data_IF_563202028558
#
_entry.id   IF_563202028558
#
_cell.length_a   1.000
_cell.length_b   1.000
_cell.length_c   1.000
_cell.angle_alpha   90.00
_cell.angle_beta   90.00
_cell.angle_gamma   90.00
#
_symmetry.space_group_name_H-M   'P 1'
#
loop_
_entity.id
_entity.type
_entity.pdbx_description
1 polymer ?
#
# COMPACT_ATOMS: atom_id res chain seq x y z
N UNK A 1 -10.55 -7.73 27.10
CA UNK A 1 -11.02 -7.58 25.65
C UNK A 1 -11.45 -8.95 25.00
N UNK A 2 -12.50 -9.46 23.93
CA UNK A 2 -13.35 -10.59 23.87
C UNK A 2 -12.29 -10.62 22.42
N UNK A 3 -10.89 -11.75 22.50
CA UNK A 3 -10.19 -12.21 21.49
C UNK A 3 -11.40 -12.28 19.59
N UNK A 4 -12.30 -12.14 19.59
CA UNK A 4 -13.35 -11.63 18.14
C UNK A 4 -13.02 -10.38 17.82
N UNK A 5 -13.10 -9.42 18.77
CA UNK A 5 -12.32 -8.22 18.40
C UNK A 5 -10.93 -7.68 18.36
N UNK A 6 -10.02 -8.39 18.40
CA UNK A 6 -8.94 -8.15 18.45
C UNK A 6 -8.66 -8.79 17.13
N UNK A 7 -9.31 -9.57 16.58
CA UNK A 7 -8.98 -10.25 15.07
C UNK A 7 -9.62 -9.46 14.32
N UNK A 8 -10.97 -8.91 13.98
CA UNK A 8 -11.52 -8.18 13.64
C UNK A 8 -10.77 -7.24 13.83
N UNK A 9 -10.15 -6.05 14.23
CA UNK A 9 -9.32 -4.72 14.38
C UNK A 9 -7.50 -5.11 13.58
N UNK A 10 -7.18 -6.50 13.45
CA UNK A 10 -6.29 -6.44 13.15
C UNK A 10 -7.09 -6.91 11.49
N UNK A 11 -7.75 -7.90 11.46
CA UNK A 11 -8.10 -7.78 10.11
C UNK A 11 -8.85 -6.57 9.43
N UNK A 12 -9.48 -5.88 9.93
CA UNK A 12 -9.80 -4.36 9.36
C UNK A 12 -8.55 -3.63 9.16
N UNK A 13 -7.91 -3.59 10.20
CA UNK A 13 -5.94 -2.95 9.54
C UNK A 13 -5.27 -2.97 8.78
N UNK A 14 -5.61 -4.75 7.89
CA UNK A 14 -4.74 -5.41 6.92
C UNK A 14 -5.94 -4.67 5.55
N UNK A 15 -6.95 -5.50 5.98
CA UNK A 15 -7.86 -4.99 4.71
C UNK A 15 -8.22 -3.82 4.42
N UNK A 16 -8.48 -3.06 5.26
CA UNK A 16 -8.69 -1.20 5.08
C UNK A 16 -7.29 -0.33 4.60
N UNK A 17 -6.38 -1.10 4.68
CA UNK A 17 -5.17 -0.59 3.86
C UNK A 17 -5.29 -1.40 2.16
N UNK A 18 -5.48 -2.79 1.98
CA UNK A 18 -5.80 -3.22 0.76
C UNK A 18 -7.40 -2.64 -0.02
N UNK A 19 -7.87 -2.09 0.55
CA UNK A 19 -9.18 -1.69 -0.11
C UNK A 19 -8.64 -0.55 -0.33
N UNK A 20 -7.95 0.83 0.03
CA UNK A 20 -6.97 1.83 -0.67
C UNK A 20 -6.35 1.26 -1.66
N UNK A 21 -5.77 0.24 -1.49
CA UNK A 21 -4.45 0.22 -2.88
C UNK A 21 -5.47 -0.35 -4.10
N UNK A 22 -6.64 -1.15 -3.87
CA UNK A 22 -7.74 -1.55 -4.92
C UNK A 22 -8.27 -0.82 -5.26
N UNK A 23 -8.80 0.34 -4.43
CA UNK A 23 -9.58 1.71 -5.30
C UNK A 23 -8.59 2.61 -5.85
N UNK A 24 -7.33 2.70 -5.50
CA UNK A 24 -6.57 3.78 -6.27
C UNK A 24 -6.09 3.04 -7.76
N UNK A 25 -5.89 1.56 -7.66
CA UNK A 25 -5.36 1.01 -8.90
C UNK A 25 -6.80 0.87 -9.50
N UNK A 26 -7.92 0.50 -9.32
CA UNK A 26 -9.31 0.93 -9.94
C UNK A 26 -9.55 2.27 -10.68
N UNK A 27 -9.46 3.36 -10.12
CA UNK A 27 -9.62 4.73 -10.47
C UNK A 27 -8.52 4.66 -11.45
N UNK A 28 -7.12 4.34 -11.03
CA UNK A 28 -5.85 4.76 -12.35
C UNK A 28 -6.19 3.74 -13.73
N UNK A 29 -6.92 2.44 -13.51
CA UNK A 29 -6.85 1.43 -14.66
C UNK A 29 -7.79 1.92 -15.55
N UNK A 30 -9.12 2.93 -15.40
CA UNK A 30 -9.92 3.68 -15.99
C UNK A 30 -9.08 4.28 -16.86
N UNK A 31 -8.05 5.73 -16.93
CA UNK A 31 -7.26 6.06 -17.70
C UNK A 31 -6.48 4.79 -18.18
N UNK A 32 -5.75 4.27 -18.03
CA UNK A 32 -5.13 3.37 -18.24
C UNK A 32 -5.73 2.58 -19.85
N UNK A 33 -6.98 2.63 -19.46
CA UNK A 33 -7.66 0.90 -20.40
C UNK A 33 -8.58 2.58 -21.56
N UNK A 34 -8.67 3.69 -21.20
CA UNK A 34 -9.05 4.49 -22.49
C UNK A 34 -7.89 5.05 -23.10
N UNK A 35 -6.54 5.21 -22.65
CA UNK A 35 -5.23 5.36 -23.64
C UNK A 35 -5.24 3.77 -24.63
N UNK A 36 -5.42 2.98 -23.95
CA UNK A 36 -5.10 1.74 -25.29
C UNK A 36 -6.39 1.59 -26.30
N UNK A 37 -7.46 2.01 -25.51
CA UNK A 37 -8.58 1.33 -26.69
C UNK A 37 -8.52 3.34 -27.36
N UNK A 38 -7.98 4.12 -27.06
CA UNK A 38 -7.81 5.29 -28.20
C UNK A 38 -7.05 4.75 -28.97
N UNK A 39 -6.36 3.72 -29.01
CA UNK A 39 -4.98 3.32 -29.94
C UNK A 39 -3.71 4.10 -29.81
N UNK A 40 -2.83 3.06 -29.25
CA UNK A 40 -1.22 3.74 -28.93
C UNK A 40 -0.63 3.46 -30.23
N UNK A 41 -0.05 3.62 -30.67
CA UNK A 41 1.84 3.73 -31.74
C UNK A 41 2.52 3.02 -30.99
N UNK A 42 3.00 1.98 -31.93
CA UNK A 42 4.54 0.90 -31.37
C UNK A 42 5.36 1.94 -30.43
N UNK A 43 5.72 2.85 -30.35
CA UNK A 43 6.54 3.29 -29.72
C UNK A 43 5.70 4.01 -28.19
N UNK A 44 4.55 3.98 -28.26
CA UNK A 44 3.87 3.98 -27.00
C UNK A 44 3.49 3.05 -26.35
N UNK A 45 3.37 1.89 -27.29
CA UNK A 45 3.08 0.35 -26.91
C UNK A 45 4.38 -0.12 -26.04
N UNK A 46 6.00 0.33 -26.72
CA UNK A 46 7.40 0.04 -26.15
C UNK A 46 7.05 0.54 -24.75
N UNK A 47 6.67 2.44 -24.54
CA UNK A 47 7.04 2.65 -22.96
C UNK A 47 5.87 2.06 -22.67
N UNK A 48 4.61 1.93 -22.61
CA UNK A 48 3.63 1.12 -21.88
C UNK A 48 4.21 -0.02 -21.10
N UNK A 49 5.11 -0.93 -21.63
CA UNK A 49 5.29 -1.88 -21.51
C UNK A 49 6.51 -1.55 -20.66
N UNK A 50 7.44 -1.04 -21.08
CA UNK A 50 8.51 -0.45 -20.25
C UNK A 50 8.30 0.11 -19.01
N UNK A 51 7.44 0.73 -18.80
CA UNK A 51 6.79 1.84 -17.67
C UNK A 51 6.52 0.93 -16.85
N UNK A 52 5.38 -0.18 -17.07
CA UNK A 52 4.70 -1.63 -16.23
C UNK A 52 6.23 -2.55 -15.86
N UNK A 53 6.45 -2.73 -16.32
CA UNK A 53 8.12 -3.54 -15.97
C UNK A 53 8.76 -3.24 -14.88
N UNK A 54 8.81 -1.61 -15.43
CA UNK A 54 9.98 -0.58 -14.12
C UNK A 54 8.67 -0.30 -13.00
N UNK A 55 7.63 -0.21 -13.11
CA UNK A 55 6.63 -0.16 -11.41
C UNK A 55 6.66 -1.66 -11.20
N UNK A 56 6.28 -2.55 -11.96
CA UNK A 56 6.59 -3.90 -11.16
C UNK A 56 7.61 -3.90 -10.08
N UNK A 57 8.77 -3.96 -10.84
CA UNK A 57 10.06 -3.85 -9.89
C UNK A 57 10.09 -2.76 -8.85
N UNK A 58 10.49 -1.53 -9.49
CA UNK A 58 10.37 -0.17 -8.25
C UNK A 58 9.51 -0.22 -7.07
N UNK A 59 8.38 -0.21 -7.49
CA UNK A 59 7.17 -0.40 -6.49
C UNK A 59 6.25 -1.75 -6.07
N UNK A 60 6.19 -2.28 -7.07
CA UNK A 60 5.76 -3.85 -6.32
C UNK A 60 6.35 -4.20 -5.80
N UNK A 61 7.40 -4.76 -6.49
CA UNK A 61 8.77 -5.83 -5.73
C UNK A 61 9.46 -5.10 -4.48
N UNK A 62 10.49 -3.68 -4.96
CA UNK A 62 11.41 -3.74 -3.96
C UNK A 62 10.14 -2.24 -2.80
N UNK A 63 9.24 -1.82 -3.18
CA UNK A 63 8.34 -0.87 -2.28
C UNK A 63 7.60 -1.77 -1.64
N UNK A 64 6.52 -2.56 -2.18
CA UNK A 64 5.13 -3.36 -1.57
C UNK A 64 6.33 -4.50 -0.77
N UNK A 65 6.67 -5.16 -1.49
CA UNK A 65 6.69 -7.00 -1.36
C UNK A 65 7.45 -6.92 -0.41
N UNK A 66 8.58 -6.20 0.02
CA UNK A 66 10.06 -6.24 0.36
C UNK A 66 9.89 -5.46 1.94
N UNK A 67 8.88 -4.58 1.92
CA UNK A 67 8.94 -3.34 2.80
C UNK A 67 7.47 -2.87 3.20
N UNK A 68 6.85 -1.80 2.96
CA UNK A 68 5.32 -2.11 2.99
C UNK A 68 4.55 -2.97 3.18
N UNK A 69 4.51 -4.50 2.76
CA UNK A 69 3.41 -5.34 2.78
C UNK A 69 3.89 -6.20 4.43
N UNK A 70 5.25 -6.29 4.72
CA UNK A 70 5.73 -7.17 5.66
C UNK A 70 5.36 -6.48 7.01
N UNK A 71 5.32 -5.26 6.63
CA UNK A 71 5.34 -3.90 7.94
C UNK A 71 3.93 -3.99 8.31
N UNK A 72 3.09 -3.63 7.18
CA UNK A 72 1.40 -3.50 7.54
C UNK A 72 0.89 -4.90 8.44
N UNK A 73 1.69 -6.19 7.50
CA UNK A 73 1.11 -7.04 8.48
C UNK A 73 1.53 -7.41 9.89
N UNK A 74 2.95 -6.63 10.24
CA UNK A 74 2.80 -6.96 11.71
C UNK A 74 2.57 -5.81 12.30
N UNK A 75 2.08 -4.77 11.37
CA UNK A 75 1.75 -4.10 12.32
C UNK A 75 0.06 -4.22 12.58
N UNK A 76 -0.46 -5.12 11.81
CA UNK A 76 -1.44 -5.58 12.01
C UNK A 76 -1.66 -6.84 13.22
N UNK A 77 -1.14 -7.51 13.55
CA UNK A 77 -0.43 -8.23 14.06
C UNK A 77 -0.37 -7.49 15.93
N UNK A 78 0.40 -6.40 15.71
CA UNK A 78 0.43 -5.68 16.94
C UNK A 78 -0.76 -5.09 17.00
N UNK A 79 -1.82 -4.90 16.48
CA UNK A 79 -3.15 -4.30 17.21
C UNK A 79 -3.51 -5.62 17.68
N UNK A 80 -3.97 -6.61 17.58
CA UNK A 80 -4.53 -8.04 18.08
C UNK A 80 -3.35 -7.97 19.21
N UNK A 81 -2.40 -8.52 19.15
CA UNK A 81 -1.53 -8.32 20.70
C UNK A 81 -1.91 -7.50 21.80
N UNK A 82 -1.16 -6.44 20.84
CA UNK A 82 -2.13 -4.76 21.85
C UNK A 82 -3.53 -3.77 21.74
N UNK A 83 -4.47 -4.25 21.64
CA UNK A 83 -5.42 -3.64 21.76
C UNK A 83 -5.90 -2.73 22.42
N UNK A 84 -6.16 -1.36 21.96
CA UNK A 84 -6.46 0.02 22.49
C UNK A 84 -7.49 0.47 21.51
N UNK A 85 -9.01 1.11 21.84
CA UNK A 85 -10.05 1.82 21.05
C UNK A 85 -9.20 2.56 19.72
N UNK A 86 -8.61 3.23 20.37
CA UNK A 86 -7.73 4.31 18.89
C UNK A 86 -7.48 3.01 18.05
N UNK A 87 -6.38 1.99 18.00
CA UNK A 87 -6.03 1.08 17.35
C UNK A 87 -6.81 0.25 16.61
N UNK A 88 -7.80 -0.12 17.18
CA UNK A 88 -9.11 -0.90 16.99
C UNK A 88 -9.89 0.19 15.62
N UNK A 89 -10.77 1.38 16.23
CA UNK A 89 -11.14 2.33 15.12
C UNK A 89 -10.24 3.16 13.80
N UNK A 90 -8.71 2.88 14.21
CA UNK A 90 -8.18 3.73 13.01
C UNK A 90 -6.87 2.65 12.62
N UNK A 91 -7.27 1.28 12.48
CA UNK A 91 -6.52 0.04 12.58
C UNK A 91 -6.32 0.47 11.40
N UNK A 92 -6.62 0.59 10.24
CA UNK A 92 -6.16 0.86 8.45
C UNK A 92 -4.62 2.30 8.50
N UNK A 93 -4.55 2.95 8.94
CA UNK A 93 -4.00 4.27 9.36
C UNK A 93 -2.94 3.73 10.51
N UNK A 94 -3.34 3.20 11.38
CA UNK A 94 -2.21 2.54 12.27
C UNK A 94 -1.16 1.61 11.59
N UNK A 95 -1.84 0.60 11.07
CA UNK A 95 -1.03 -0.63 10.05
C UNK A 95 -0.11 0.40 8.82
N UNK A 96 -0.84 1.92 8.34
CA UNK A 96 0.19 2.26 7.24
C UNK A 96 1.31 3.06 7.87
N UNK A 97 1.25 3.26 9.37
CA UNK A 97 2.29 3.59 9.83
C UNK A 97 2.27 5.35 10.29
N UNK A 98 0.50 5.90 10.16
CA UNK A 98 0.86 7.35 10.35
C UNK A 98 0.69 7.94 11.58
N UNK A 99 0.38 6.71 12.56
CA UNK A 99 0.59 6.68 13.83
C UNK A 99 0.85 6.01 14.75
N UNK A 100 1.25 6.35 15.87
CA UNK A 100 1.53 5.14 17.06
C UNK A 100 2.81 3.95 16.02
N UNK A 101 3.85 5.05 16.00
CA UNK A 101 4.92 4.49 14.87
C UNK A 101 6.63 5.21 14.92
N UNK A 102 7.37 4.59 14.85
CA UNK A 102 8.46 5.65 15.14
C UNK A 102 8.57 6.85 14.72
N UNK A 103 9.36 8.04 14.99
CA UNK A 103 9.29 9.17 14.44
C UNK A 103 9.95 8.69 12.77
N UNK A 104 10.96 8.25 13.01
CA UNK A 104 11.07 8.30 11.32
C UNK A 104 10.51 7.00 10.23
N UNK A 105 9.71 6.48 11.00
CA UNK A 105 8.58 5.52 10.25
C UNK A 105 7.46 6.66 9.85
N UNK A 106 6.93 7.36 10.79
CA UNK A 106 6.37 8.80 10.82
C UNK A 106 6.14 9.55 9.40
N UNK A 107 7.64 10.32 9.80
CA UNK A 107 8.52 11.20 8.60
C UNK A 107 7.78 10.53 7.64
N UNK A 108 8.41 9.38 7.04
CA UNK A 108 8.75 8.51 5.91
C UNK A 108 7.43 8.16 5.01
N UNK A 109 6.61 7.89 5.73
CA UNK A 109 5.23 8.23 5.33
C UNK A 109 4.21 8.74 5.09
N UNK A 110 4.60 10.34 5.68
CA UNK A 110 3.88 11.78 5.75
C UNK A 110 4.76 12.25 4.39
N UNK A 111 5.97 12.23 4.07
CA UNK A 111 6.61 12.51 2.71
C UNK A 111 6.18 11.92 1.52
N UNK A 112 5.99 10.34 1.73
CA UNK A 112 5.70 9.63 0.70
C UNK A 112 4.13 9.81 0.24
N UNK A 113 3.20 10.31 1.48
CA UNK A 113 1.99 10.56 1.12
C UNK A 113 1.75 12.32 0.21
N UNK A 114 2.94 13.29 0.55
CA UNK A 114 3.14 14.03 -0.20
C UNK A 114 3.01 14.22 -1.39
N UNK A 115 4.27 13.26 -1.51
CA UNK A 115 4.85 13.27 -3.52
C UNK A 115 3.88 12.53 -3.78
N UNK A 116 2.81 11.59 -3.37
CA UNK A 116 1.68 10.76 -4.04
C UNK A 116 0.83 11.66 -4.38
N UNK A 117 0.30 12.45 -3.48
CA UNK A 117 -0.46 13.76 -4.24
C UNK A 117 0.13 14.65 -5.11
N UNK A 118 1.09 14.42 -4.85
CA UNK A 118 2.02 15.81 -5.91
C UNK A 118 1.87 15.13 -7.16
N UNK A 119 2.44 13.83 -6.99
CA UNK A 119 2.27 12.82 -8.16
C UNK A 119 1.12 12.83 -9.23
N UNK A 120 -0.16 12.74 -8.16
CA UNK A 120 -1.47 13.06 -8.79
C UNK A 120 -1.88 14.19 -9.61
N UNK A 121 -1.49 15.54 -8.55
CA UNK A 121 -1.57 16.86 -9.08
C UNK A 121 -0.88 16.86 -10.84
N UNK A 122 0.23 16.39 -10.57
CA UNK A 122 0.83 16.59 -12.00
C UNK A 122 0.38 15.74 -13.03
N UNK A 123 0.13 14.42 -12.67
CA UNK A 123 -0.26 13.25 -13.96
C UNK A 123 -1.48 14.20 -14.40
N UNK A 124 -2.74 14.80 -13.31
CA UNK A 124 -3.72 15.43 -13.96
C UNK A 124 -3.73 16.21 -15.20
N UNK A 125 -1.83 16.51 -15.18
CA UNK A 125 -1.84 17.61 -16.04
C UNK A 125 -1.36 17.19 -17.16
N UNK A 126 -1.01 15.83 -17.43
CA UNK A 126 -0.40 15.35 -18.87
C UNK A 126 -1.89 15.02 -19.62
N UNK A 127 -1.79 15.53 -20.74
CA UNK A 127 -2.67 14.84 -21.70
C UNK A 127 -2.87 13.12 -21.88
N UNK A 128 -3.38 12.41 -22.93
CA UNK A 128 -3.89 11.02 -23.05
C UNK A 128 -2.98 11.12 -24.19
N UNK A 129 -2.07 9.99 -24.52
CA UNK A 129 -2.05 8.91 -24.07
C UNK A 129 -0.97 8.66 -23.03
N UNK A 130 -0.17 9.73 -22.79
CA UNK A 130 0.59 10.01 -21.64
C UNK A 130 0.84 9.26 -20.52
N UNK A 131 -0.70 10.10 -19.93
CA UNK A 131 -1.18 9.61 -18.90
C UNK A 131 -1.81 8.33 -18.53
N UNK A 132 -2.35 7.90 -19.55
CA UNK A 132 -2.97 6.63 -19.33
C UNK A 132 -1.83 5.23 -19.20
N UNK A 133 -0.49 5.86 -20.14
CA UNK A 133 0.75 4.95 -19.99
C UNK A 133 1.07 5.41 -18.55
N UNK A 134 1.05 6.42 -17.72
CA UNK A 134 1.78 6.39 -16.54
C UNK A 134 1.13 5.92 -15.70
N UNK A 135 -0.23 5.55 -15.70
CA UNK A 135 -1.13 5.27 -14.69
C UNK A 135 -1.21 3.81 -14.64
N UNK A 136 -0.79 3.55 -15.90
CA UNK A 136 -0.80 2.03 -16.04
C UNK A 136 0.28 1.29 -15.50
N UNK A 137 1.16 2.09 -15.14
CA UNK A 137 2.42 1.21 -14.47
C UNK A 137 2.44 1.36 -13.54
N UNK A 138 1.62 2.28 -12.56
CA UNK A 138 1.24 2.45 -11.00
C UNK A 138 0.28 1.39 -10.87
N UNK A 139 -0.62 1.26 -11.44
CA UNK A 139 -1.93 -0.06 -11.63
C UNK A 139 -1.18 -1.26 -11.20
N UNK A 140 -0.35 -1.86 -11.83
CA UNK A 140 0.77 -2.93 -11.92
C UNK A 140 1.33 -2.90 -11.02
N UNK A 141 1.93 -1.50 -10.27
CA UNK A 141 2.68 -1.72 -8.70
C UNK A 141 1.46 -1.81 -7.72
N UNK A 142 0.48 -1.00 -7.56
CA UNK A 142 -0.48 -1.18 -7.28
C UNK A 142 -1.09 -2.50 -6.24
N UNK A 143 -1.05 -3.46 -7.82
CA UNK A 143 -1.80 -4.83 -7.67
C UNK A 143 -0.94 -5.94 -7.23
N UNK A 144 0.27 -5.28 -7.62
CA UNK A 144 1.58 -6.37 -6.98
C UNK A 144 1.13 -6.15 -5.44
N UNK A 145 1.45 -4.96 -4.71
CA UNK A 145 1.37 -4.12 -4.08
C UNK A 145 -0.10 -4.99 -2.54
N UNK A 146 -0.98 -4.91 -3.47
CA UNK A 146 -2.23 -5.54 -3.01
C UNK A 146 -2.04 -7.19 -2.70
N UNK A 147 -1.54 -7.93 -3.74
CA UNK A 147 -1.27 -9.28 -3.87
C UNK A 147 -0.44 -9.54 -2.35
N UNK A 148 0.93 -8.59 -2.27
CA UNK A 148 2.11 -9.10 -1.56
C UNK A 148 1.21 -8.70 -0.07
N UNK A 149 0.60 -7.72 0.12
CA UNK A 149 -0.26 -7.15 1.48
C UNK A 149 -0.79 -8.59 2.29
N UNK A 150 -1.81 -9.34 1.21
CA UNK A 150 -2.49 -10.28 1.12
C UNK A 150 -1.53 -11.46 1.89
N UNK A 151 -0.44 -11.76 0.87
CA UNK A 151 0.27 -12.87 0.99
C UNK A 151 1.08 -12.93 2.57
N UNK A 152 1.96 -11.66 2.50
CA UNK A 152 1.90 -11.08 3.85
C UNK A 152 1.52 -11.42 4.97
N UNK A 153 -0.22 -10.42 5.06
CA UNK A 153 -0.98 -10.56 6.26
C UNK A 153 -1.23 -12.12 7.00
N UNK A 154 -1.61 -13.35 5.88
CA UNK A 154 -1.85 -14.40 5.54
C UNK A 154 -0.84 -15.22 6.68
N UNK A 155 0.37 -15.08 5.89
CA UNK A 155 1.64 -15.65 6.08
C UNK A 155 1.51 -15.09 7.86
N UNK A 156 1.86 -13.78 8.08
CA UNK A 156 1.70 -13.64 9.82
C UNK A 156 1.03 -13.81 10.57
N UNK A 157 -0.66 -14.24 10.00
CA UNK A 157 -1.37 -14.50 11.20
C UNK A 157 -1.65 -16.17 10.93
N UNK A 158 -0.81 -16.99 10.25
CA UNK A 158 -0.87 -18.65 10.39
C UNK A 158 -0.05 -18.69 11.28
N UNK A 159 1.12 -17.34 11.12
CA UNK A 159 2.60 -18.36 11.69
C UNK A 159 2.68 -17.56 13.51
N UNK A 160 1.53 -16.70 13.80
CA UNK A 160 1.31 -15.73 14.77
C UNK A 160 2.56 -15.06 15.06
N UNK A 161 3.52 -14.90 13.75
CA UNK A 161 4.58 -14.35 14.35
C UNK A 161 4.97 -13.25 13.23
N UNK A 162 5.51 -11.90 13.22
CA UNK A 162 5.90 -10.64 12.56
C UNK A 162 7.12 -11.10 11.96
N UNK A 163 7.48 -10.98 10.59
CA UNK A 163 8.12 -11.15 9.50
C UNK A 163 9.36 -9.76 9.93
N UNK A 164 8.63 -8.87 9.83
CA UNK A 164 9.61 -7.69 10.19
C UNK A 164 8.92 -6.76 11.72
N UNK A 165 9.81 -6.19 12.31
CA UNK A 165 9.34 -5.43 13.43
C UNK A 165 8.16 -4.77 13.05
N UNK A 166 7.26 -4.36 14.10
CA UNK A 166 6.25 -3.51 14.16
C UNK A 166 6.35 -1.79 13.74
N UNK A 167 7.53 -1.96 14.09
CA UNK A 167 8.42 -0.13 14.55
C UNK A 167 7.12 0.56 15.14
N UNK A 168 7.15 0.20 16.25
CA UNK A 168 5.84 1.26 17.52
C UNK A 168 7.37 1.53 17.88
N UNK A 169 7.08 2.89 18.91
CA UNK A 169 7.83 3.80 19.74
C UNK A 169 8.20 2.67 21.11
N UNK A 170 9.32 2.40 21.50
CA UNK A 170 9.58 1.43 23.08
C UNK A 170 8.48 2.11 23.63
N UNK A 171 7.85 1.31 24.70
CA UNK A 171 7.06 1.75 25.52
C UNK A 171 8.26 2.48 26.71
N UNK A 172 8.56 3.56 26.44
CA UNK A 172 8.87 4.49 27.86
C UNK A 172 8.50 3.95 29.20
N UNK A 173 9.30 2.90 29.73
CA UNK A 173 8.83 2.18 30.83
C UNK A 173 8.24 2.97 32.17
N UNK A 174 7.07 2.56 32.22
CA UNK A 174 6.08 2.71 33.67
C UNK A 174 6.90 2.41 34.81
#
# INVERSE_FOLDING_TARGET
MADWVRALGALWGSAGVAAVLVYAAFRLATYAADAVMAGLTPLEWLLLVVNCVFMAWAEGYRGFQLRFSPRVAARALHVYEHPTRARLWFAPLFCAGYFGATARLKRNVWIGTALIVLAVLLFNRVPQPWRGILDAGVVVGLGWGTVSLLVAARATWRERRALVAAEVPAMAGL
#
